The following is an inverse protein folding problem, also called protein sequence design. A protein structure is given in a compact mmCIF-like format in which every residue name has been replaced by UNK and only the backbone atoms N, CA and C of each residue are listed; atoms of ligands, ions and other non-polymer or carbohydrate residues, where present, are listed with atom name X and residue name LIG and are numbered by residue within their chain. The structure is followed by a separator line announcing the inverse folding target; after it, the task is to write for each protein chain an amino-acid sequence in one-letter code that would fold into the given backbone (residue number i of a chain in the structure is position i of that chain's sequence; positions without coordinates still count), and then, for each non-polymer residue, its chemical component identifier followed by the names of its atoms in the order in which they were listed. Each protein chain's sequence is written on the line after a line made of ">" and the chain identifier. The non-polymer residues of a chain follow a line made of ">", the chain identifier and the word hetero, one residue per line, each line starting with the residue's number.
data_IF_910680639441
#
_entry.id   IF_910680639441
#
_cell.length_a   1.000
_cell.length_b   1.000
_cell.length_c   1.000
_cell.angle_alpha   90.00
_cell.angle_beta   90.00
_cell.angle_gamma   90.00
#
_symmetry.space_group_name_H-M   'P 1'
#
loop_
_entity.id
_entity.type
_entity.pdbx_description
1 polymer ?
#
# COMPACT_ATOMS: atom_id res chain seq x y z
N UNK A 1 -10.25 42.71 32.59
CA UNK A 1 -9.94 41.54 32.54
C UNK A 1 -10.73 40.55 32.01
N UNK A 2 -10.79 39.02 31.64
CA UNK A 2 -11.58 38.51 30.95
C UNK A 2 -11.39 38.95 29.26
N UNK A 3 -10.71 38.39 28.32
CA UNK A 3 -9.97 37.04 28.15
C UNK A 3 -10.71 36.44 27.08
N UNK A 4 -9.90 36.44 25.69
CA UNK A 4 -10.47 35.52 24.85
C UNK A 4 -10.23 34.31 25.12
N UNK A 5 -11.52 33.74 24.45
CA UNK A 5 -10.90 31.77 24.36
C UNK A 5 -11.52 31.46 23.21
N UNK A 6 -10.67 31.60 22.17
CA UNK A 6 -10.66 30.67 21.07
C UNK A 6 -10.58 29.53 21.02
N UNK A 7 -11.75 28.60 21.56
CA UNK A 7 -11.67 26.68 21.53
C UNK A 7 -11.04 26.58 20.30
N UNK A 8 -9.75 25.83 20.58
CA UNK A 8 -9.36 25.33 19.32
C UNK A 8 -10.54 23.93 18.06
N UNK A 9 -11.08 24.15 17.36
CA UNK A 9 -11.52 23.27 16.62
C UNK A 9 -10.71 21.63 16.67
N UNK A 10 -11.52 21.04 17.58
CA UNK A 10 -11.17 19.46 17.41
C UNK A 10 -11.56 18.85 16.09
N UNK A 11 -10.37 18.81 15.74
CA UNK A 11 -10.06 17.91 14.32
C UNK A 11 -10.69 16.60 14.40
N UNK A 12 -12.12 16.95 13.77
CA UNK A 12 -12.26 15.12 13.81
C UNK A 12 -11.31 14.12 13.50
N UNK A 13 -10.69 12.91 14.23
CA UNK A 13 -10.16 11.83 13.22
C UNK A 13 -11.36 11.75 12.72
N UNK A 14 -10.87 11.56 11.29
CA UNK A 14 -12.20 10.76 10.16
C UNK A 14 -11.97 8.88 10.65
N UNK A 15 -12.60 8.30 9.93
CA UNK A 15 -12.53 7.02 10.30
C UNK A 15 -11.07 6.33 9.84
N UNK A 16 -10.35 5.84 10.70
CA UNK A 16 -9.08 5.37 10.58
C UNK A 16 -9.20 3.75 9.95
N UNK A 17 -8.60 3.81 8.54
CA UNK A 17 -8.61 2.59 7.67
C UNK A 17 -7.94 1.46 8.65
N UNK A 18 -7.83 0.86 9.15
CA UNK A 18 -7.61 -0.34 9.99
C UNK A 18 -7.09 0.36 11.41
N UNK A 19 -5.51 -1.24 11.78
CA UNK A 19 -5.10 -0.71 12.85
C UNK A 19 -4.06 0.26 12.51
N UNK A 20 -3.86 1.38 13.15
CA UNK A 20 -2.60 1.68 13.30
C UNK A 20 -1.69 1.49 13.58
N UNK A 21 -0.71 1.08 12.72
CA UNK A 21 0.97 -0.09 12.91
C UNK A 21 2.08 1.46 12.57
N UNK A 22 2.56 0.62 13.55
CA UNK A 22 4.06 2.14 13.28
C UNK A 22 4.81 1.61 11.94
N UNK A 23 4.53 2.27 11.16
CA UNK A 23 5.38 1.61 9.84
C UNK A 23 6.44 2.57 9.35
N UNK A 24 7.46 2.18 9.11
CA UNK A 24 8.96 3.27 8.78
C UNK A 24 8.96 3.14 7.34
N UNK A 25 8.23 4.52 6.91
CA UNK A 25 7.81 4.68 5.74
C UNK A 25 8.73 4.48 4.36
N UNK A 26 10.38 5.26 5.13
CA UNK A 26 11.86 5.39 4.68
C UNK A 26 12.29 3.50 3.96
N UNK A 27 12.16 2.94 4.81
CA UNK A 27 12.22 1.64 4.34
C UNK A 27 11.53 0.64 3.53
N UNK A 28 10.07 1.34 3.76
CA UNK A 28 9.19 0.39 2.40
C UNK A 28 9.28 1.54 1.45
N UNK A 29 9.30 2.43 1.32
CA UNK A 29 9.95 3.23 0.16
C UNK A 29 10.80 2.79 -0.77
N UNK A 30 12.40 2.47 0.66
CA UNK A 30 13.51 1.85 -0.34
C UNK A 30 13.27 0.87 -1.20
N UNK A 31 12.83 -0.43 -0.06
CA UNK A 31 12.13 -1.94 -0.83
C UNK A 31 11.54 -2.17 -1.90
N UNK A 32 10.84 -0.72 -2.30
CA UNK A 32 9.77 -0.77 -3.36
C UNK A 32 9.79 -0.45 -4.56
N UNK A 33 10.85 0.81 -4.08
CA UNK A 33 11.67 1.43 -5.38
C UNK A 33 12.44 0.51 -5.85
N UNK A 34 13.13 -0.28 -5.20
CA UNK A 34 14.42 -1.54 -5.51
C UNK A 34 13.50 -2.54 -6.49
N UNK A 35 12.53 -2.58 -5.66
CA UNK A 35 11.61 -3.61 -6.54
C UNK A 35 10.96 -3.63 -8.09
N UNK A 36 10.63 -2.07 -8.16
CA UNK A 36 10.39 -1.42 -9.44
C UNK A 36 11.00 -1.23 -10.17
N UNK A 37 12.69 -0.85 -9.74
CA UNK A 37 13.45 -0.75 -10.74
C UNK A 37 14.20 -1.79 -11.21
N UNK A 38 14.37 -3.16 -10.44
CA UNK A 38 14.76 -4.84 -10.81
C UNK A 38 13.86 -5.32 -11.79
N UNK A 39 12.52 -4.89 -11.95
CA UNK A 39 11.14 -6.09 -12.69
C UNK A 39 10.90 -4.63 -13.68
N UNK A 40 10.13 -5.47 -15.00
CA UNK A 40 9.68 -4.81 -15.67
C UNK A 40 8.18 -5.14 -15.34
N UNK A 41 7.45 -3.75 -16.27
CA UNK A 41 5.84 -3.65 -15.84
C UNK A 41 5.08 -4.06 -14.79
N UNK A 42 5.96 -3.26 -14.03
CA UNK A 42 5.82 -3.11 -12.77
C UNK A 42 4.29 -2.81 -12.39
N UNK A 43 3.05 -3.24 -11.66
CA UNK A 43 1.86 -2.68 -11.50
C UNK A 43 1.76 -2.35 -9.70
N UNK A 44 1.09 -1.07 -9.26
CA UNK A 44 1.07 -1.27 -7.68
C UNK A 44 -0.79 -1.74 -7.43
N UNK A 45 -0.99 -2.24 -6.20
CA UNK A 45 -2.53 -2.82 -6.06
C UNK A 45 -2.59 -2.57 -4.23
N UNK A 46 -2.74 -1.60 -4.33
CA UNK A 46 -3.99 -1.13 -2.86
C UNK A 46 -4.65 -2.14 -2.55
N UNK A 47 -4.29 -2.34 -1.08
CA UNK A 47 -5.22 -3.77 -0.49
C UNK A 47 -5.75 -3.04 0.47
N UNK A 48 -7.09 -2.91 1.06
CA UNK A 48 -7.50 -2.33 2.20
C UNK A 48 -7.11 -3.02 3.13
N UNK A 49 -7.53 -1.92 4.57
CA UNK A 49 -6.98 -3.02 5.38
C UNK A 49 -8.52 -3.73 6.08
N UNK A 50 -7.46 -5.15 6.96
CA UNK A 50 -8.83 -5.86 7.68
C UNK A 50 -8.32 -5.13 9.24
N UNK A 51 -9.06 -6.44 10.37
CA UNK A 51 -9.23 -6.10 11.74
C UNK A 51 -7.72 -6.17 11.86
N UNK A 52 -7.19 -6.93 11.51
CA UNK A 52 -5.49 -7.36 11.93
C UNK A 52 -3.93 -6.84 11.00
N UNK A 53 -4.73 -5.89 10.00
CA UNK A 53 -3.70 -5.50 8.83
C UNK A 53 -4.04 -4.06 8.57
N UNK A 54 -2.96 -3.21 8.46
CA UNK A 54 -3.31 -1.93 8.42
C UNK A 54 -3.54 -1.80 6.52
N UNK A 55 -3.58 -0.91 5.89
CA UNK A 55 -3.82 -0.58 4.69
C UNK A 55 -2.39 -0.77 3.77
N UNK A 56 -2.00 -2.15 2.79
CA UNK A 56 -0.88 -2.82 2.00
C UNK A 56 -0.67 -2.24 0.58
N UNK A 57 0.31 -2.02 0.27
CA UNK A 57 0.47 -2.00 -0.94
C UNK A 57 1.65 -2.83 -1.46
N UNK A 58 0.96 -3.39 -2.95
CA UNK A 58 1.41 -4.96 -3.10
C UNK A 58 1.89 -4.02 -4.50
N UNK A 59 3.59 -4.80 -4.99
CA UNK A 59 3.85 -4.58 -6.60
C UNK A 59 3.58 -5.95 -7.32
N UNK A 60 3.63 -6.11 -8.11
CA UNK A 60 3.29 -7.10 -8.97
C UNK A 60 3.85 -6.70 -10.58
N UNK A 61 5.35 -7.63 -10.49
CA UNK A 61 5.71 -7.14 -12.28
C UNK A 61 4.62 -8.52 -13.35
N UNK A 62 5.69 -8.45 -14.42
CA UNK A 62 5.16 -8.75 -15.76
C UNK A 62 4.86 -9.93 -15.53
N UNK A 63 5.97 -11.11 -14.71
CA UNK A 63 6.06 -12.32 -14.58
C UNK A 63 5.50 -12.76 -13.91
N UNK A 64 4.53 -11.58 -12.96
CA UNK A 64 3.57 -12.65 -11.77
C UNK A 64 4.28 -12.20 -10.52
N UNK A 65 5.78 -12.06 -10.37
CA UNK A 65 6.63 -11.68 -9.12
C UNK A 65 6.14 -10.61 -8.62
N UNK A 66 5.55 -10.53 -7.00
CA UNK A 66 5.17 -9.95 -6.19
C UNK A 66 5.90 -9.37 -4.64
N UNK A 67 5.69 -8.39 -3.91
CA UNK A 67 6.22 -8.23 -3.27
C UNK A 67 5.00 -6.95 -2.63
N UNK A 68 5.02 -7.15 -0.51
CA UNK A 68 3.73 -6.27 0.04
C UNK A 68 4.55 -5.69 1.03
N UNK A 69 3.72 -4.42 1.15
CA UNK A 69 4.36 -3.77 2.46
C UNK A 69 3.51 -2.80 3.01
N UNK A 70 3.53 -2.48 4.14
CA UNK A 70 2.12 -1.93 4.75
C UNK A 70 2.48 -0.47 5.04
N UNK A 71 1.76 0.13 4.05
CA UNK A 71 1.23 1.81 4.19
C UNK A 71 1.49 2.36 5.09
N UNK A 72 0.49 1.83 6.06
CA UNK A 72 -0.42 2.57 7.12
C UNK A 72 -1.77 3.00 6.66
N UNK A 73 -1.96 4.20 5.86
CA UNK A 73 -3.50 4.27 5.55
C UNK A 73 -3.51 4.41 4.06
N UNK A 74 -4.21 4.41 3.60
CA UNK A 74 -5.01 4.48 2.12
C UNK A 74 -4.38 5.55 1.04
N UNK A 75 -4.62 6.57 1.55
CA UNK A 75 -4.02 7.88 1.17
C UNK A 75 -1.98 7.84 0.71
N UNK A 76 -1.38 7.32 1.48
CA UNK A 76 -0.10 6.68 1.68
C UNK A 76 0.13 6.28 0.95
N UNK A 77 -0.55 4.68 1.03
CA UNK A 77 -0.48 3.61 0.00
C UNK A 77 -0.32 4.27 -1.48
N UNK A 78 -1.20 4.71 -2.03
CA UNK A 78 -1.68 6.00 -3.17
C UNK A 78 -0.82 6.68 -3.76
N UNK A 79 -0.10 7.74 -2.67
CA UNK A 79 0.73 8.61 -2.25
C UNK A 79 2.61 7.86 -3.24
N UNK A 80 2.54 6.76 -2.13
CA UNK A 80 3.48 6.18 -2.59
C UNK A 80 3.87 5.42 -3.60
N UNK A 81 2.63 4.49 -4.09
CA UNK A 81 2.62 4.12 -5.63
C UNK A 81 2.64 5.15 -6.48
N UNK A 82 2.13 6.27 -6.79
CA UNK A 82 2.43 7.15 -7.37
C UNK A 82 3.72 8.02 -7.90
N UNK A 83 4.46 8.31 -6.50
CA UNK A 83 5.91 8.74 -6.20
C UNK A 83 6.97 7.53 -7.01
N UNK A 84 6.85 6.41 -7.22
CA UNK A 84 7.04 5.07 -8.33
C UNK A 84 7.03 5.47 -9.66
N UNK A 85 6.04 6.17 -10.64
CA UNK A 85 6.13 6.06 -11.59
C UNK A 85 5.15 5.00 -12.22
N UNK A 86 4.13 4.35 -11.45
CA UNK A 86 4.20 3.30 -11.79
C UNK A 86 2.53 3.31 -12.26
N UNK A 87 1.87 2.45 -12.59
CA UNK A 87 0.27 2.22 -12.96
C UNK A 87 -0.38 1.75 -11.27
N UNK A 88 -1.49 2.20 -10.51
CA UNK A 88 -2.17 1.88 -9.55
C UNK A 88 -3.04 1.55 -9.35
N UNK A 89 -3.54 0.78 -8.58
CA UNK A 89 -5.26 0.40 -8.76
C UNK A 89 -5.64 -0.44 -7.12
N UNK A 90 -7.20 -0.04 -7.32
CA UNK A 90 -7.60 -0.45 -6.06
C UNK A 90 -8.03 -1.96 -6.48
N UNK A 91 -7.31 -3.02 -5.18
CA UNK A 91 -7.79 -4.35 -5.37
C UNK A 91 -9.13 -4.92 -5.52
N UNK A 92 -9.92 -3.61 -4.36
CA UNK A 92 -11.19 -3.87 -4.46
C UNK A 92 -12.08 -3.38 -5.68
N UNK A 93 -11.71 -3.02 -6.60
CA UNK A 93 -12.29 -2.62 -7.77
C UNK A 93 -11.63 -3.62 -9.06
N UNK A 94 -10.22 -3.95 -8.94
CA UNK A 94 -9.38 -4.15 -9.96
C UNK A 94 -9.72 -6.03 -9.86
N UNK A 95 -9.65 -6.62 -8.81
CA UNK A 95 -9.07 -7.64 -8.40
C UNK A 95 -7.69 -7.22 -8.09
N UNK A 96 -7.36 -9.23 -8.24
CA UNK A 96 -5.91 -9.43 -8.39
C UNK A 96 -5.22 -10.17 -9.45
N UNK A 97 -4.15 -9.06 -10.57
CA UNK A 97 -4.15 -9.49 -11.91
C UNK A 97 -3.58 -11.36 -11.59
N UNK A 98 -4.48 -12.17 -13.23
CA UNK A 98 -3.96 -13.37 -13.21
C UNK A 98 -2.95 -14.13 -13.00
N UNK A 99 -1.53 -13.25 -13.61
CA UNK A 99 -0.07 -13.52 -13.64
C UNK A 99 0.15 -14.07 -12.11
N UNK A 100 -0.27 -12.75 -11.20
CA UNK A 100 0.04 -13.09 -9.51
C UNK A 100 -0.52 -14.58 -9.44
N UNK A 101 -1.56 -15.14 -9.61
CA UNK A 101 -1.96 -16.69 -9.43
C UNK A 101 -0.79 -17.41 -9.99
N UNK A 102 -0.82 -16.93 -11.34
CA UNK A 102 -0.15 -18.47 -11.77
C UNK A 102 1.52 -18.12 -11.21
N UNK A 103 2.13 -16.84 -11.39
CA UNK A 103 3.11 -16.92 -9.67
C UNK A 103 3.34 -17.92 -9.04
N UNK A 104 2.20 -17.80 -8.19
CA UNK A 104 2.42 -18.23 -6.71
C UNK A 104 1.82 -19.87 -7.20
N UNK A 105 1.16 -20.76 -8.35
CA UNK A 105 1.15 -22.15 -8.25
C UNK A 105 2.28 -22.46 -9.17
N UNK A 106 3.45 -21.56 -10.15
CA UNK A 106 4.85 -21.89 -9.91
C UNK A 106 5.69 -22.03 -8.95
N UNK A 107 5.72 -21.23 -8.04
CA UNK A 107 6.17 -21.37 -6.73
C UNK A 107 6.44 -22.58 -5.99
N UNK A 108 4.67 -22.77 -5.62
CA UNK A 108 4.41 -23.87 -4.95
C UNK A 108 4.53 -25.51 -6.07
N UNK A 109 4.86 -25.40 -7.07
CA UNK A 109 5.52 -26.64 -7.99
C UNK A 109 7.05 -26.77 -7.58
N UNK A 110 7.61 -25.48 -7.37
CA UNK A 110 9.37 -25.51 -7.05
C UNK A 110 9.49 -26.13 -5.31
N UNK A 111 8.86 -26.01 -5.03
CA UNK A 111 8.86 -26.14 -3.50
C UNK A 111 8.42 -28.09 -3.35
#
# INVERSE_FOLDING_TARGET
>A
MVWWRRGRGSQRRGPSDGPNMAVDQQAVKRHLADFAASRRGVEAYVEPPTNVTATTLILIAHDGEWTRRAAGTRQAAFDLASSLGIPVYDVLHTGYPQRMREWNSRQRKRD
#
